data_IF_563415081370
#
_entry.id   IF_563415081370
#
_cell.length_a   1.000
_cell.length_b   1.000
_cell.length_c   1.000
_cell.angle_alpha   90.00
_cell.angle_beta   90.00
_cell.angle_gamma   90.00
#
_symmetry.space_group_name_H-M   'P 1'
#
loop_
_entity.id
_entity.type
_entity.pdbx_description
1 polymer ?
#
# COMPACT_ATOMS: atom_id res chain seq x y z
N UNK A 1 9.88 16.22 -28.82
CA UNK A 1 9.40 14.81 -27.93
C UNK A 1 7.79 14.96 -28.18
N UNK A 2 6.93 13.67 -28.29
CA UNK A 2 6.25 13.56 -28.12
C UNK A 2 4.74 12.90 -27.36
N UNK A 3 3.67 13.48 -26.66
CA UNK A 3 2.80 12.84 -25.87
C UNK A 3 1.74 11.98 -26.38
N UNK A 4 1.79 10.90 -26.42
CA UNK A 4 0.79 9.79 -26.95
C UNK A 4 -0.53 8.97 -26.07
N UNK A 5 -1.68 9.33 -25.62
CA UNK A 5 -2.83 8.89 -25.15
C UNK A 5 -2.94 7.12 -25.57
N UNK A 6 -2.75 6.35 -24.30
CA UNK A 6 -2.54 5.02 -24.95
C UNK A 6 -4.21 4.16 -24.82
N UNK A 7 -4.20 4.07 -26.24
CA UNK A 7 -5.66 3.75 -26.81
C UNK A 7 -5.64 2.51 -27.51
N UNK A 8 -4.55 2.04 -28.20
CA UNK A 8 -4.42 1.10 -29.21
C UNK A 8 -3.26 -0.39 -28.35
N UNK A 9 -3.14 -1.24 -29.03
CA UNK A 9 -2.94 -2.58 -28.37
C UNK A 9 -1.86 -2.28 -28.30
N UNK A 10 -1.04 -1.58 -29.01
CA UNK A 10 0.25 -1.23 -28.83
C UNK A 10 1.05 -0.29 -27.93
N UNK A 11 0.25 0.40 -27.81
CA UNK A 11 0.56 1.57 -26.85
C UNK A 11 0.34 1.10 -25.89
N UNK A 12 -0.29 0.21 -25.50
CA UNK A 12 -0.50 -0.77 -24.03
C UNK A 12 0.85 -1.59 -23.81
N UNK A 13 0.49 -2.07 -24.91
CA UNK A 13 2.56 -2.30 -24.36
C UNK A 13 3.31 -1.46 -24.30
N UNK A 14 3.79 -0.63 -24.99
CA UNK A 14 4.49 0.01 -24.63
C UNK A 14 4.51 0.87 -23.63
N UNK A 15 3.18 1.39 -22.78
CA UNK A 15 2.93 1.54 -21.59
C UNK A 15 3.33 0.41 -20.19
N UNK A 16 3.17 -0.90 -20.54
CA UNK A 16 3.58 -2.16 -19.93
C UNK A 16 4.94 -2.10 -19.63
N UNK A 17 5.53 -2.05 -20.80
CA UNK A 17 7.04 -2.36 -21.17
C UNK A 17 7.87 -1.70 -20.72
N UNK A 18 7.88 0.08 -20.54
CA UNK A 18 8.71 0.72 -20.22
C UNK A 18 9.62 0.45 -19.30
N UNK A 19 8.49 0.61 -18.30
CA UNK A 19 9.31 -0.03 -16.84
C UNK A 19 10.19 -1.15 -16.79
N UNK A 20 10.14 -1.71 -17.44
CA UNK A 20 10.66 -3.29 -17.67
C UNK A 20 12.26 -3.18 -18.44
N UNK A 21 12.28 -2.12 -19.47
CA UNK A 21 13.32 -1.46 -19.76
C UNK A 21 13.69 -0.89 -19.15
N UNK A 22 13.60 0.51 -18.47
CA UNK A 22 13.98 1.35 -17.68
C UNK A 22 14.87 0.78 -16.09
N UNK A 23 14.04 0.06 -15.79
CA UNK A 23 14.42 -0.76 -14.38
C UNK A 23 15.73 -2.38 -14.24
N UNK A 24 15.99 -2.34 -15.62
CA UNK A 24 16.41 -3.78 -16.25
C UNK A 24 17.57 -3.77 -15.55
N UNK A 25 18.63 -2.87 -15.41
CA UNK A 25 19.88 -2.96 -14.50
C UNK A 25 19.40 -3.03 -12.87
N UNK A 26 18.53 -2.40 -12.57
CA UNK A 26 18.38 -2.07 -10.81
C UNK A 26 18.07 -3.83 -9.85
N UNK A 27 18.62 -4.14 -9.45
CA UNK A 27 18.38 -5.37 -8.73
C UNK A 27 18.00 -5.50 -7.66
N UNK A 28 16.62 -4.30 -7.25
CA UNK A 28 15.85 -4.11 -5.82
C UNK A 28 14.57 -3.69 -6.93
N UNK A 29 13.99 -3.24 -8.07
CA UNK A 29 13.50 -3.70 -8.54
C UNK A 29 12.49 -4.57 -8.82
N UNK A 30 11.26 -4.99 -8.84
CA UNK A 30 10.18 -6.18 -8.91
C UNK A 30 9.40 -5.68 -9.94
N UNK A 31 9.12 -6.13 -10.66
CA UNK A 31 7.72 -5.80 -11.98
C UNK A 31 6.86 -6.16 -11.57
N UNK A 32 5.72 -5.45 -11.67
CA UNK A 32 3.89 -5.23 -11.00
C UNK A 32 3.76 -6.82 -12.84
N UNK A 33 2.71 -7.53 -12.17
CA UNK A 33 2.56 -8.51 -12.90
C UNK A 33 1.23 -7.85 -14.14
N UNK A 34 1.89 -7.74 -15.61
CA UNK A 34 0.97 -7.60 -16.62
C UNK A 34 -0.51 -7.28 -16.49
N UNK A 35 -1.02 -8.58 -16.44
CA UNK A 35 -2.10 -8.72 -15.45
C UNK A 35 -2.80 -7.68 -14.81
N UNK A 36 -2.18 -7.58 -13.47
CA UNK A 36 -2.85 -6.57 -12.44
C UNK A 36 -2.13 -5.18 -13.11
N UNK A 37 -1.53 -4.55 -13.92
CA UNK A 37 -1.44 -3.25 -14.43
C UNK A 37 -2.54 -3.00 -15.51
N UNK A 38 -3.14 -4.09 -16.34
CA UNK A 38 -3.65 -4.12 -17.14
C UNK A 38 -4.96 -4.08 -16.59
N UNK A 39 -5.53 -4.41 -15.96
CA UNK A 39 -7.02 -4.61 -14.81
C UNK A 39 -7.20 -3.24 -13.93
N UNK A 40 -6.18 -2.13 -13.54
CA UNK A 40 -5.89 -0.89 -12.98
C UNK A 40 -6.72 0.10 -13.76
N UNK A 41 -6.49 -0.08 -15.38
CA UNK A 41 -7.35 0.29 -16.15
C UNK A 41 -8.05 -0.32 -17.54
N UNK A 42 -9.05 -1.45 -17.15
CA UNK A 42 -10.23 -1.96 -17.14
C UNK A 42 -11.15 -1.68 -16.38
N UNK A 43 -12.22 -1.24 -17.06
CA UNK A 43 -13.70 -0.54 -16.36
C UNK A 43 -14.09 -2.12 -15.58
N UNK A 44 -14.35 -3.03 -16.38
CA UNK A 44 -14.77 -4.28 -16.12
C UNK A 44 -13.86 -4.90 -14.71
N UNK A 45 -12.79 -4.54 -14.53
CA UNK A 45 -11.75 -5.19 -13.49
C UNK A 45 -12.20 -4.75 -12.26
N UNK A 46 -12.00 -3.19 -12.52
CA UNK A 46 -11.66 -2.15 -11.38
C UNK A 46 -12.83 -1.25 -11.42
N UNK A 47 -13.26 -1.47 -9.80
CA UNK A 47 -14.67 -0.90 -9.37
C UNK A 47 -14.76 0.41 -9.48
N UNK A 48 -13.62 1.17 -9.23
CA UNK A 48 -13.40 2.83 -9.02
C UNK A 48 -13.96 3.42 -10.57
N UNK A 49 -14.09 2.68 -11.99
CA UNK A 49 -14.13 3.20 -12.27
C UNK A 49 -16.02 3.79 -12.65
N UNK A 50 -16.60 2.90 -11.31
CA UNK A 50 -18.00 3.29 -11.06
C UNK A 50 -18.55 4.54 -11.11
N UNK A 51 -17.06 5.47 -10.11
CA UNK A 51 -17.45 6.77 -9.53
C UNK A 51 -16.68 7.26 -10.44
N UNK A 52 -15.78 6.90 -10.74
CA UNK A 52 -14.16 7.66 -11.27
C UNK A 52 -13.75 7.42 -12.94
N UNK A 53 -12.67 7.79 -13.16
CA UNK A 53 -11.77 8.35 -14.74
C UNK A 53 -10.42 7.90 -14.61
N UNK A 54 -9.99 7.25 -15.55
CA UNK A 54 -8.50 7.20 -15.47
C UNK A 54 -7.63 7.52 -17.27
N UNK A 55 -6.99 8.21 -17.49
CA UNK A 55 -6.60 8.08 -18.35
C UNK A 55 -5.10 7.93 -18.21
N UNK A 56 -4.17 7.61 -19.28
CA UNK A 56 -2.59 7.36 -19.58
C UNK A 56 -2.20 7.83 -20.72
N UNK A 57 -0.62 7.72 -20.44
CA UNK A 57 0.31 8.59 -21.66
C UNK A 57 1.59 7.94 -21.62
N UNK A 58 1.82 7.59 -22.84
CA UNK A 58 3.68 7.50 -23.18
C UNK A 58 3.91 8.65 -23.82
N UNK A 59 4.83 8.94 -23.89
CA UNK A 59 6.28 10.11 -23.59
C UNK A 59 7.20 9.24 -25.07
N UNK A 60 7.07 9.57 -26.31
CA UNK A 60 8.39 9.00 -27.06
C UNK A 60 8.86 10.44 -27.47
N UNK A 61 10.58 10.22 -27.85
CA UNK A 61 11.56 11.11 -27.89
C UNK A 61 11.38 11.11 -29.81
N UNK A 62 12.36 12.01 -30.39
CA UNK A 62 12.28 12.53 -31.71
C UNK A 62 12.12 11.12 -32.76
N UNK A 63 13.18 10.34 -32.14
CA UNK A 63 13.12 8.61 -32.62
C UNK A 63 11.61 8.13 -32.68
N UNK A 64 11.05 8.20 -31.98
CA UNK A 64 9.83 7.60 -31.92
C UNK A 64 10.07 6.56 -30.34
N UNK A 65 11.08 6.51 -29.83
CA UNK A 65 11.16 5.51 -28.52
C UNK A 65 10.53 6.07 -27.77
N UNK A 66 10.05 5.27 -26.86
CA UNK A 66 9.55 5.52 -25.14
C UNK A 66 10.28 6.05 -24.22
N UNK A 67 10.45 6.96 -23.79
CA UNK A 67 10.97 7.55 -22.72
C UNK A 67 10.44 8.41 -21.52
N UNK A 68 9.41 7.84 -21.48
CA UNK A 68 8.27 8.18 -20.20
C UNK A 68 6.88 7.64 -20.44
N UNK A 69 5.98 7.81 -19.13
CA UNK A 69 5.13 7.48 -19.40
C UNK A 69 4.11 7.90 -17.82
N UNK A 70 2.47 8.17 -17.66
CA UNK A 70 2.31 8.39 -16.62
C UNK A 70 0.39 8.35 -16.80
N UNK A 71 0.02 8.35 -16.18
CA UNK A 71 -1.78 7.72 -16.17
C UNK A 71 -1.54 9.21 -14.77
N UNK A 72 -3.05 9.58 -15.08
CA UNK A 72 -4.18 10.94 -14.20
C UNK A 72 -5.42 9.94 -14.22
N UNK A 73 -5.69 10.36 -12.98
CA UNK A 73 -7.29 9.38 -12.70
C UNK A 73 -8.08 10.47 -11.66
N UNK A 74 -9.53 10.07 -11.39
CA UNK A 74 -10.36 11.04 -10.28
C UNK A 74 -11.41 9.92 -9.99
N UNK A 75 -10.97 9.98 -8.42
CA UNK A 75 -11.80 8.87 -7.80
C UNK A 75 -12.61 10.39 -7.14
N UNK A 76 -14.19 10.26 -8.00
CA UNK A 76 -15.01 11.59 -7.64
C UNK A 76 -15.93 11.17 -5.67
N UNK A 77 -15.36 9.96 -5.30
CA UNK A 77 -15.66 9.89 -3.95
C UNK A 77 -15.22 10.86 -3.00
N UNK A 78 -13.64 10.29 -2.91
CA UNK A 78 -12.98 10.80 -2.79
C UNK A 78 -11.71 12.74 -2.78
N UNK A 79 -12.06 13.02 -4.60
CA UNK A 79 -12.24 14.10 -4.30
C UNK A 79 -12.87 15.30 -4.17
N UNK A 80 -14.20 15.05 -3.73
CA UNK A 80 -15.17 15.59 -2.71
C UNK A 80 -14.81 15.84 -1.43
N UNK A 81 -14.06 14.93 -0.81
CA UNK A 81 -13.82 15.28 0.75
C UNK A 81 -12.64 15.91 1.30
N UNK A 82 -11.79 16.24 -0.20
CA UNK A 82 -10.36 17.46 0.37
C UNK A 82 -11.26 18.52 0.28
N UNK A 83 -10.02 19.30 1.25
CA UNK A 83 -10.61 20.86 0.98
C UNK A 83 -10.89 21.56 -0.48
N UNK A 84 -10.31 21.03 -1.69
CA UNK A 84 -10.20 21.18 -2.88
C UNK A 84 -10.43 20.01 -3.72
N UNK A 85 -10.85 19.95 -4.52
CA UNK A 85 -11.16 18.94 -5.57
C UNK A 85 -9.67 18.94 -6.11
N UNK A 86 -9.55 17.66 -5.95
CA UNK A 86 -8.34 16.77 -6.20
C UNK A 86 -8.13 15.28 -6.84
N UNK A 87 -7.01 15.49 -7.69
CA UNK A 87 -7.31 14.10 -9.01
C UNK A 87 -5.72 13.70 -8.56
N UNK A 88 -5.59 12.70 -8.44
CA UNK A 88 -4.19 11.72 -8.87
C UNK A 88 -3.57 11.60 -9.72
N UNK A 89 -2.38 11.42 -9.81
CA UNK A 89 -0.89 11.04 -10.94
C UNK A 89 -0.43 9.83 -10.32
N UNK A 90 -0.07 8.58 -11.25
CA UNK A 90 0.74 7.68 -11.00
C UNK A 90 1.06 7.25 -11.96
N UNK A 91 1.45 5.92 -12.02
CA UNK A 91 2.48 4.97 -13.51
C UNK A 91 3.49 6.01 -13.39
N UNK A 92 3.81 7.12 -12.92
CA UNK A 92 4.96 7.90 -13.36
C UNK A 92 6.06 7.55 -13.31
N UNK A 93 6.95 7.12 -15.02
CA UNK A 93 7.88 6.68 -14.95
C UNK A 93 8.74 7.94 -16.48
N UNK A 94 10.25 7.88 -15.98
CA UNK A 94 11.05 9.04 -17.04
C UNK A 94 12.24 8.30 -17.18
N UNK A 95 12.93 8.67 -17.93
CA UNK A 95 14.41 8.77 -17.92
C UNK A 95 14.85 9.91 -17.56
N UNK A 96 16.19 9.44 -17.12
CA UNK A 96 16.89 10.95 -16.32
C UNK A 96 16.96 12.09 -17.28
N UNK A 97 15.41 12.41 -17.40
CA UNK A 97 15.51 13.91 -18.56
C UNK A 97 14.49 14.39 -18.01
N UNK A 98 14.88 15.70 -16.73
CA UNK A 98 14.24 16.98 -16.52
C UNK A 98 12.70 17.53 -17.42
N UNK A 99 13.03 18.02 -18.25
CA UNK A 99 12.04 18.04 -19.57
C UNK A 99 11.00 17.26 -19.91
N UNK A 100 11.58 15.91 -20.12
CA UNK A 100 10.64 15.00 -20.37
C UNK A 100 10.06 14.94 -19.11
N UNK A 101 10.15 14.64 -17.84
CA UNK A 101 9.66 14.71 -16.21
C UNK A 101 8.06 16.17 -16.44
N UNK A 102 8.34 16.98 -16.51
CA UNK A 102 7.65 18.04 -16.62
C UNK A 102 7.00 18.19 -18.17
N UNK A 103 6.86 17.44 -19.09
CA UNK A 103 5.62 17.47 -20.11
C UNK A 103 5.13 16.42 -19.73
N UNK A 104 5.42 15.54 -18.98
CA UNK A 104 4.37 13.82 -18.15
C UNK A 104 3.53 15.13 -17.23
N UNK A 105 4.10 15.59 -16.44
CA UNK A 105 3.21 16.65 -15.38
C UNK A 105 2.36 17.67 -15.34
N UNK A 106 2.74 18.19 -16.96
CA UNK A 106 2.14 19.33 -17.42
C UNK A 106 0.97 18.43 -17.76
N UNK A 107 0.89 16.92 -18.68
CA UNK A 107 0.25 16.56 -19.51
C UNK A 107 -1.42 16.14 -18.40
N UNK A 108 -0.77 15.04 -17.17
CA UNK A 108 -1.55 14.98 -16.21
C UNK A 108 -2.22 16.31 -15.53
N UNK A 109 -1.43 17.42 -15.33
CA UNK A 109 -2.37 18.79 -14.66
C UNK A 109 -3.47 19.13 -15.70
N UNK A 110 -2.85 19.50 -16.70
CA UNK A 110 -3.64 20.27 -17.83
C UNK A 110 -4.68 19.28 -18.10
N UNK A 111 -4.75 17.70 -18.07
CA UNK A 111 -5.89 17.28 -17.98
C UNK A 111 -6.92 16.94 -16.60
N UNK A 112 -6.81 16.83 -15.49
CA UNK A 112 -7.06 16.94 -14.05
C UNK A 112 -7.53 18.71 -14.13
N UNK A 113 -7.01 19.49 -14.48
CA UNK A 113 -7.57 20.76 -14.87
C UNK A 113 -8.78 21.32 -15.85
N UNK A 114 -8.86 20.64 -16.66
CA UNK A 114 -10.14 20.24 -17.33
C UNK A 114 -10.93 19.85 -17.32
N UNK A 115 -10.97 18.42 -15.95
CA UNK A 115 -12.01 18.12 -15.31
C UNK A 115 -11.86 18.61 -13.83
N UNK A 116 -11.77 19.84 -13.97
CA UNK A 116 -12.23 20.94 -12.44
C UNK A 116 -11.33 20.85 -11.14
N UNK A 117 -10.31 19.78 -11.12
CA UNK A 117 -9.64 19.85 -10.28
C UNK A 117 -8.72 21.04 -9.93
N UNK A 118 -8.73 21.15 -8.84
CA UNK A 118 -7.48 22.38 -8.00
C UNK A 118 -6.24 21.46 -7.39
N UNK A 119 -6.41 20.45 -7.21
CA UNK A 119 -5.05 19.85 -6.89
C UNK A 119 -4.72 18.54 -7.74
N UNK A 120 -3.33 18.23 -7.81
CA UNK A 120 -3.08 17.20 -7.79
C UNK A 120 -2.19 15.88 -7.19
N UNK A 121 -2.43 15.32 -6.34
CA UNK A 121 -1.34 14.51 -5.97
C UNK A 121 -0.77 13.62 -6.66
N UNK A 122 0.15 13.18 -6.20
CA UNK A 122 1.07 12.04 -7.13
C UNK A 122 2.56 11.75 -6.17
N UNK A 123 3.49 10.70 -6.88
CA UNK A 123 2.81 10.07 -7.73
C UNK A 123 2.08 8.52 -6.69
N UNK A 124 0.71 8.65 -7.15
CA UNK A 124 0.05 7.69 -6.82
C UNK A 124 -1.02 6.71 -7.65
N UNK A 125 -0.93 5.45 -7.32
CA UNK A 125 -1.79 4.84 -8.84
C UNK A 125 -3.58 4.86 -8.61
N UNK A 126 -4.32 4.23 -9.65
CA UNK A 126 -5.54 4.05 -9.99
C UNK A 126 -5.81 2.98 -8.92
N UNK A 127 -6.30 3.05 -7.52
CA UNK A 127 -6.15 1.77 -6.99
C UNK A 127 -6.75 2.19 -5.53
N UNK A 128 -6.58 0.70 -4.35
CA UNK A 128 -6.73 1.48 -3.27
C UNK A 128 -5.69 1.52 -2.50
N UNK A 129 -5.80 1.37 -1.00
CA UNK A 129 -4.55 2.12 -0.44
C UNK A 129 -3.18 1.46 -0.31
N UNK A 130 -3.46 0.46 -0.26
CA UNK A 130 -2.31 -0.69 -0.27
C UNK A 130 -1.65 -1.31 -1.67
N UNK A 131 -2.59 -0.26 -3.01
CA UNK A 131 -1.73 -0.07 -3.96
C UNK A 131 -1.14 1.53 -4.36
N UNK A 132 -1.87 2.17 -3.84
CA UNK A 132 -1.95 3.64 -3.53
C UNK A 132 -0.69 4.35 -3.08
N UNK A 133 0.33 4.21 -3.26
CA UNK A 133 1.74 5.01 -2.48
C UNK A 133 1.89 6.39 -2.97
N UNK A 134 3.17 6.69 -2.68
CA UNK A 134 3.63 7.73 -2.59
C UNK A 134 4.95 7.56 -3.24
N UNK A 135 6.05 8.74 -3.67
CA UNK A 135 6.91 8.71 -4.46
C UNK A 135 8.15 8.06 -3.19
N UNK A 136 8.97 6.93 -3.24
CA UNK A 136 10.41 6.25 -2.38
C UNK A 136 11.23 7.05 -3.01
N UNK A 137 11.16 7.28 -1.30
CA UNK A 137 12.92 8.80 -1.10
C UNK A 137 13.94 8.48 -0.02
N UNK A 138 13.04 7.39 0.66
CA UNK A 138 14.55 6.72 1.33
C UNK A 138 14.07 5.05 1.25
N UNK A 139 15.57 4.07 1.02
CA UNK A 139 15.17 2.83 2.06
C UNK A 139 14.99 2.04 0.49
N UNK A 140 15.76 2.29 -0.81
CA UNK A 140 15.96 1.56 -2.06
C UNK A 140 16.56 0.38 -2.07
N UNK A 141 15.44 -0.60 -1.38
CA UNK A 141 15.79 -1.74 -1.11
C UNK A 141 14.73 -2.64 -1.88
N UNK A 142 15.00 -3.99 -2.02
CA UNK A 142 14.02 -4.83 -2.51
C UNK A 142 12.18 -4.55 -1.71
N UNK A 143 11.80 -4.07 -3.00
CA UNK A 143 10.42 -4.02 -2.24
C UNK A 143 9.43 -4.81 -1.70
N UNK A 144 8.26 -4.86 -1.27
CA UNK A 144 7.54 -6.08 -0.47
C UNK A 144 6.35 -5.73 -1.63
N UNK A 145 5.51 -6.72 -1.97
CA UNK A 145 4.32 -6.68 -3.03
C UNK A 145 3.37 -5.81 -2.38
N UNK A 146 2.96 -5.14 -3.55
CA UNK A 146 1.93 -3.98 -3.99
C UNK A 146 2.73 -2.89 -3.60
N UNK A 147 4.17 -2.87 -3.00
CA UNK A 147 4.27 -1.57 -2.53
C UNK A 147 5.14 -0.62 -3.90
N UNK A 148 5.87 0.72 -4.01
CA UNK A 148 5.96 1.40 -5.28
C UNK A 148 7.39 1.05 -4.58
N UNK A 149 8.13 1.59 -6.08
CA UNK A 149 9.69 1.79 -6.33
C UNK A 149 9.88 2.65 -7.76
N UNK A 150 10.69 3.81 -7.14
CA UNK A 150 11.20 4.45 -8.13
C UNK A 150 12.62 4.83 -8.76
N UNK A 151 12.64 5.71 -9.40
CA UNK A 151 14.33 5.97 -9.38
C UNK A 151 14.63 7.06 -8.51
N UNK A 152 15.63 7.25 -8.06
CA UNK A 152 16.05 8.15 -7.11
C UNK A 152 15.75 9.86 -7.57
N UNK A 153 16.43 10.07 -8.60
CA UNK A 153 16.27 10.99 -9.45
C UNK A 153 15.13 11.78 -9.82
N UNK A 154 13.65 11.07 -9.24
CA UNK A 154 12.54 11.41 -9.59
C UNK A 154 12.11 12.39 -8.12
N UNK A 155 12.57 12.16 -7.09
CA UNK A 155 12.34 13.60 -5.96
C UNK A 155 12.55 15.14 -6.06
N UNK A 156 13.70 14.80 -7.21
CA UNK A 156 14.25 16.54 -7.38
C UNK A 156 13.18 16.59 -8.68
N UNK A 157 12.74 15.71 -9.48
CA UNK A 157 11.91 16.33 -10.56
C UNK A 157 10.66 16.34 -10.13
N UNK A 158 9.67 16.21 -8.68
CA UNK A 158 8.84 16.39 -8.18
C UNK A 158 8.74 17.78 -7.26
N UNK A 159 9.82 17.77 -6.72
CA UNK A 159 9.92 18.86 -5.87
C UNK A 159 10.59 20.53 -6.62
N UNK A 160 11.50 20.35 -8.16
CA UNK A 160 12.01 21.53 -8.87
C UNK A 160 10.25 21.64 -9.67
N UNK A 161 9.42 20.49 -10.17
CA UNK A 161 8.19 21.14 -10.69
C UNK A 161 7.44 22.29 -10.37
N UNK A 162 7.47 21.77 -8.32
CA UNK A 162 6.62 22.68 -7.70
C UNK A 162 5.78 22.02 -7.14
N UNK A 163 5.83 20.79 -6.53
CA UNK A 163 4.92 19.21 -6.09
C UNK A 163 5.39 19.94 -4.26
N UNK A 164 4.69 19.93 -3.63
CA UNK A 164 4.68 19.99 -2.71
C UNK A 164 4.38 18.78 -1.29
N UNK A 165 5.62 18.51 -0.43
CA UNK A 165 5.11 17.03 0.67
C UNK A 165 4.28 17.41 1.28
N UNK A 166 2.79 16.43 0.89
CA UNK A 166 1.71 16.54 1.47
C UNK A 166 1.92 15.79 2.97
N UNK A 167 1.86 14.39 2.68
CA UNK A 167 2.04 13.74 4.04
C UNK A 167 3.25 12.47 3.65
N UNK A 168 3.78 12.00 4.03
CA UNK A 168 5.34 11.47 4.37
C UNK A 168 4.58 9.37 4.89
N UNK A 169 5.10 8.37 4.40
CA UNK A 169 4.45 6.86 4.49
C UNK A 169 5.51 6.48 4.91
N UNK A 170 6.00 5.76 5.89
CA UNK A 170 6.94 4.98 6.72
C UNK A 170 6.35 3.73 6.54
N UNK A 171 7.46 2.85 6.16
CA UNK A 171 7.48 0.81 6.55
C UNK A 171 8.63 1.13 7.75
N UNK A 172 8.08 0.16 8.06
CA UNK A 172 9.38 -0.27 9.12
C UNK A 172 9.57 -1.75 8.89
N UNK A 173 10.55 -2.28 9.05
CA UNK A 173 11.36 -3.88 8.85
C UNK A 173 11.98 -4.45 9.94
N UNK A 174 11.92 -5.61 10.86
CA UNK A 174 12.68 -5.99 11.50
C UNK A 174 12.61 -7.40 11.07
N UNK A 175 13.94 -7.94 11.60
CA UNK A 175 14.60 -9.57 11.87
C UNK A 175 13.58 -10.36 12.79
N UNK A 176 13.66 -11.73 12.28
CA UNK A 176 12.33 -12.32 13.27
C UNK A 176 13.08 -12.73 14.11
N UNK A 177 14.83 -13.36 13.80
CA UNK A 177 15.16 -13.88 14.14
C UNK A 177 16.50 -13.05 14.88
N UNK A 178 17.40 -13.05 15.65
CA UNK A 178 18.30 -12.24 16.60
C UNK A 178 20.06 -13.14 15.77
N UNK A 179 20.92 -11.82 15.93
CA UNK A 179 22.53 -13.06 15.31
C UNK A 179 22.42 -14.65 15.81
N UNK A 180 21.93 -14.94 16.75
CA UNK A 180 22.02 -16.18 17.11
C UNK A 180 21.04 -17.21 16.47
N UNK A 181 20.34 -16.69 15.65
CA UNK A 181 19.72 -17.43 14.86
C UNK A 181 18.12 -17.92 15.98
N UNK A 182 17.90 -17.26 16.90
CA UNK A 182 16.68 -17.84 18.30
C UNK A 182 15.94 -16.39 17.92
N UNK A 183 14.65 -16.47 17.84
CA UNK A 183 13.73 -15.80 17.05
C UNK A 183 13.62 -14.68 18.93
N UNK A 184 13.76 -13.44 18.13
CA UNK A 184 13.88 -12.59 18.91
C UNK A 184 12.43 -11.61 19.05
N UNK A 185 12.12 -11.81 20.52
CA UNK A 185 10.63 -10.50 20.48
C UNK A 185 10.88 -9.91 21.58
N UNK A 186 10.25 -8.37 21.66
CA UNK A 186 10.13 -7.35 23.00
C UNK A 186 9.82 -8.36 24.35
N UNK A 187 10.62 -8.36 25.23
CA UNK A 187 9.93 -9.10 26.82
C UNK A 187 9.25 -8.03 26.88
N UNK A 188 8.48 -7.07 26.69
CA UNK A 188 7.36 -5.93 27.11
C UNK A 188 6.59 -6.51 26.43
N UNK A 189 6.55 -6.84 25.20
CA UNK A 189 5.20 -6.75 24.26
C UNK A 189 4.55 -8.45 25.10
N UNK A 190 5.85 -9.40 24.73
CA UNK A 190 5.34 -10.97 25.74
C UNK A 190 4.44 -10.62 26.92
N UNK A 191 4.97 -9.87 28.01
CA UNK A 191 4.34 -9.64 29.15
C UNK A 191 3.04 -9.15 28.88
N UNK A 192 2.72 -8.15 27.75
CA UNK A 192 1.64 -7.47 27.54
C UNK A 192 0.71 -8.49 27.24
N UNK A 193 1.00 -9.22 26.43
CA UNK A 193 0.49 -10.27 25.66
C UNK A 193 -0.18 -11.52 26.69
N UNK A 194 0.61 -11.96 27.55
CA UNK A 194 0.29 -13.03 28.16
C UNK A 194 -0.78 -12.39 29.46
N UNK A 195 -0.41 -11.09 29.96
CA UNK A 195 -1.31 -10.63 30.50
C UNK A 195 -2.83 -10.80 30.30
N UNK A 196 -3.11 -10.07 29.02
CA UNK A 196 -4.30 -10.15 28.46
C UNK A 196 -5.04 -11.53 28.03
N UNK A 197 -4.14 -12.57 27.59
CA UNK A 197 -4.58 -14.18 27.50
C UNK A 197 -5.20 -14.43 28.81
N UNK A 198 -4.43 -14.07 29.65
CA UNK A 198 -4.82 -14.81 30.86
C UNK A 198 -6.53 -14.03 31.56
N UNK A 199 -7.10 -13.02 30.87
CA UNK A 199 -8.43 -11.79 31.09
C UNK A 199 -9.01 -12.40 30.68
N UNK A 200 -10.14 -12.67 31.27
CA UNK A 200 -11.60 -13.27 30.75
C UNK A 200 -12.26 -13.06 29.54
N UNK A 201 -12.70 -13.06 28.94
CA UNK A 201 -13.78 -12.48 27.83
C UNK A 201 -12.16 -12.37 26.46
N UNK A 202 -11.49 -12.34 26.52
CA UNK A 202 -10.46 -12.34 25.66
C UNK A 202 -9.87 -13.43 24.74
N UNK A 203 -9.77 -13.60 23.66
CA UNK A 203 -9.55 -14.50 22.54
C UNK A 203 -8.94 -14.34 21.32
N UNK A 204 -8.10 -15.27 20.69
CA UNK A 204 -7.16 -14.52 19.84
C UNK A 204 -7.56 -16.12 18.71
N UNK A 205 -8.31 -15.77 17.77
CA UNK A 205 -8.26 -16.64 16.49
C UNK A 205 -7.36 -16.68 14.69
N UNK A 206 -7.26 -17.37 14.71
CA UNK A 206 -6.31 -17.18 13.16
C UNK A 206 -7.09 -17.76 12.42
N UNK A 207 -6.89 -16.83 11.02
CA UNK A 207 -8.24 -17.18 9.75
C UNK A 207 -8.15 -19.24 9.41
N UNK A 208 -9.57 -19.32 9.44
CA UNK A 208 -9.49 -20.59 8.79
C UNK A 208 -10.66 -20.53 7.47
N UNK A 209 -9.74 -21.15 6.18
CA UNK A 209 -10.77 -20.71 5.60
C UNK A 209 -12.37 -21.54 5.29
N UNK A 210 -12.39 -22.50 6.30
CA UNK A 210 -13.67 -23.25 6.62
C UNK A 210 -14.63 -22.51 7.38
N UNK A 211 -13.96 -21.62 8.16
CA UNK A 211 -14.75 -20.06 8.79
C UNK A 211 -14.77 -19.01 7.94
N UNK A 212 -14.33 -19.13 6.51
CA UNK A 212 -14.42 -17.74 5.70
C UNK A 212 -15.50 -16.84 5.93
N UNK A 213 -16.87 -17.08 6.05
CA UNK A 213 -18.00 -15.77 5.94
C UNK A 213 -17.69 -15.48 7.24
N UNK A 214 -17.46 -16.23 8.45
CA UNK A 214 -17.50 -15.43 9.64
C UNK A 214 -16.54 -14.60 9.76
N UNK A 215 -15.14 -14.87 9.42
CA UNK A 215 -14.02 -13.78 9.79
C UNK A 215 -13.90 -12.76 8.64
N UNK A 216 -15.03 -13.21 7.37
CA UNK A 216 -14.89 -12.01 6.50
C UNK A 216 -16.05 -10.75 7.14
N UNK A 217 -17.51 -11.12 7.41
CA UNK A 217 -18.03 -10.47 8.44
C UNK A 217 -17.34 -9.57 9.75
N UNK A 218 -16.45 -10.45 10.98
CA UNK A 218 -15.46 -10.17 11.68
C UNK A 218 -14.63 -8.82 11.00
N UNK A 219 -14.06 -9.06 10.29
CA UNK A 219 -13.06 -8.03 9.41
C UNK A 219 -14.30 -6.62 8.79
N UNK A 220 -15.08 -6.98 8.38
CA UNK A 220 -15.94 -5.96 8.12
C UNK A 220 -16.06 -4.93 9.07
N UNK A 221 -16.79 -5.48 10.61
CA UNK A 221 -17.12 -5.01 11.39
C UNK A 221 -15.58 -4.33 12.10
N UNK A 222 -14.80 -4.94 12.49
CA UNK A 222 -13.71 -4.09 12.50
C UNK A 222 -12.97 -3.09 11.80
N UNK A 223 -12.72 -3.84 10.55
CA UNK A 223 -12.44 -2.42 9.74
C UNK A 223 -13.45 -0.97 9.63
N UNK A 224 -15.04 -1.12 9.77
CA UNK A 224 -15.70 -0.27 10.04
C UNK A 224 -15.82 0.91 10.75
N UNK A 225 -15.67 0.40 12.02
CA UNK A 225 -15.70 0.20 13.22
C UNK A 225 -14.29 1.11 13.66
N UNK A 226 -13.42 0.94 13.06
CA UNK A 226 -11.73 1.19 13.12
C UNK A 226 -11.50 2.57 12.01
N UNK A 227 -12.27 2.62 11.08
CA UNK A 227 -11.97 3.54 10.28
C UNK A 227 -13.07 4.60 9.70
N UNK A 228 -13.79 4.68 10.30
CA UNK A 228 -15.23 5.54 10.45
C UNK A 228 -14.88 6.69 11.22
N UNK A 229 -14.50 6.35 12.47
CA UNK A 229 -13.74 6.81 13.72
C UNK A 229 -12.50 7.95 13.19
N UNK A 230 -12.26 7.46 11.93
CA UNK A 230 -10.92 8.23 11.57
C UNK A 230 -10.45 9.32 10.65
N UNK A 231 -11.59 8.39 9.53
CA UNK A 231 -11.39 9.33 7.69
C UNK A 231 -13.12 9.69 7.81
N UNK A 232 -13.40 11.15 7.53
CA UNK A 232 -14.40 11.63 6.74
C UNK A 232 -14.91 10.73 5.63
N UNK A 233 -14.22 10.55 4.80
CA UNK A 233 -14.79 9.99 3.32
C UNK A 233 -14.71 8.40 3.66
N UNK A 234 -14.88 8.24 4.42
CA UNK A 234 -15.17 7.07 4.87
C UNK A 234 -16.77 5.56 4.04
N UNK A 235 -15.93 5.00 3.23
CA UNK A 235 -17.11 4.24 2.59
C UNK A 235 -16.91 2.83 3.47
N UNK A 236 -17.92 2.20 3.83
CA UNK A 236 -18.30 0.90 4.38
C UNK A 236 -17.65 0.34 3.29
N UNK A 237 -16.77 -1.08 3.76
CA UNK A 237 -16.53 -2.01 2.72
C UNK A 237 -17.93 -2.96 2.18
N UNK A 238 -17.73 -3.22 1.17
CA UNK A 238 -18.72 -4.04 0.28
C UNK A 238 -18.19 -5.30 0.70
N UNK A 239 -19.42 -6.00 1.26
CA UNK A 239 -18.67 -7.64 1.21
C UNK A 239 -18.30 -8.62 0.69
N UNK A 240 -19.31 -8.19 -0.80
CA UNK A 240 -18.35 -8.38 -2.53
C UNK A 240 -17.18 -8.04 -2.18
N UNK A 241 -16.62 -7.56 -2.42
CA UNK A 241 -15.10 -6.39 -2.66
C UNK A 241 -14.33 -7.69 -1.83
N UNK A 242 -14.84 -7.88 -0.48
CA UNK A 242 -13.97 -9.03 0.86
C UNK A 242 -13.81 -10.38 0.07
N UNK A 243 -15.16 -10.82 -0.54
CA UNK A 243 -14.80 -12.19 -1.05
C UNK A 243 -13.70 -11.91 -2.19
N UNK A 244 -13.68 -11.26 -3.01
CA UNK A 244 -12.92 -11.23 -4.05
C UNK A 244 -11.37 -10.84 -3.73
N UNK A 245 -11.85 -9.87 -2.54
CA UNK A 245 -9.91 -10.40 -1.72
C UNK A 245 -9.27 -11.49 -1.36
N UNK A 246 -10.03 -12.34 -0.94
CA UNK A 246 -9.78 -13.48 -0.32
C UNK A 246 -9.86 -14.15 -1.41
N UNK A 247 -10.60 -14.45 -2.51
CA UNK A 247 -10.25 -14.96 -3.45
C UNK A 247 -8.84 -14.90 -4.16
N UNK A 248 -8.28 -14.00 -4.36
CA UNK A 248 -7.26 -13.10 -4.72
C UNK A 248 -6.14 -13.89 -4.04
N UNK A 249 -6.17 -13.57 -2.34
CA UNK A 249 -4.86 -13.93 -1.46
C UNK A 249 -4.94 -15.17 -1.40
N UNK A 250 -5.75 -16.25 -1.78
CA UNK A 250 -5.78 -17.44 -1.72
C UNK A 250 -4.93 -18.23 -1.98
N UNK A 251 -3.88 -17.90 -3.23
CA UNK A 251 -3.06 -18.93 -3.11
C UNK A 251 -1.35 -18.29 -2.86
N UNK A 252 -1.93 -17.50 -2.01
CA UNK A 252 -0.15 -16.70 -1.57
C UNK A 252 -0.40 -16.85 0.28
N UNK A 253 -1.67 -16.96 0.39
CA UNK A 253 -2.09 -16.85 1.72
C UNK A 253 -1.52 -17.75 2.93
N UNK A 254 -1.23 -17.82 3.55
CA UNK A 254 -0.96 -18.62 5.24
C UNK A 254 -1.87 -18.52 5.96
N UNK A 255 -2.63 -18.99 6.55
CA UNK A 255 -3.98 -18.86 7.02
C UNK A 255 -3.28 -18.42 8.96
N UNK A 256 -1.99 -18.94 9.24
CA UNK A 256 -1.87 -18.57 10.80
C UNK A 256 -0.98 -17.33 10.58
N UNK A 257 -1.30 -16.46 9.56
CA UNK A 257 -0.70 -15.38 9.94
C UNK A 257 -1.86 -14.16 9.70
N UNK A 258 -2.72 -14.75 9.55
CA UNK A 258 -4.25 -13.79 9.65
C UNK A 258 -4.64 -13.71 11.12
N UNK A 259 -4.64 -13.10 12.10
CA UNK A 259 -5.02 -12.79 13.16
C UNK A 259 -6.39 -11.98 13.22
N UNK A 260 -7.13 -12.48 14.17
CA UNK A 260 -8.28 -11.69 14.81
C UNK A 260 -8.65 -11.80 16.63
N UNK A 261 -8.82 -10.59 17.60
CA UNK A 261 -8.85 -10.53 18.33
C UNK A 261 -10.54 -10.11 18.83
N UNK A 262 -10.60 -11.38 19.68
CA UNK A 262 -12.36 -11.03 20.33
C UNK A 262 -11.71 -10.53 21.98
N UNK A 263 -13.35 -10.05 22.17
CA UNK A 263 -14.03 -9.77 23.58
C UNK A 263 -15.06 -10.21 23.94
N UNK A 264 -15.51 -11.31 24.63
CA UNK A 264 -17.03 -11.82 24.52
C UNK A 264 -17.77 -11.90 23.39
N UNK A 265 -16.78 -12.68 22.28
CA UNK A 265 -17.08 -13.28 21.17
C UNK A 265 -17.18 -12.01 20.42
N UNK A 266 -16.69 -10.95 20.76
CA UNK A 266 -17.41 -9.75 19.84
C UNK A 266 -15.89 -9.69 18.90
N UNK A 267 -15.48 -9.22 17.53
CA UNK A 267 -14.51 -8.66 17.25
C UNK A 267 -14.14 -7.25 17.43
N UNK A 268 -12.79 -7.22 18.06
CA UNK A 268 -12.20 -6.43 18.01
C UNK A 268 -10.63 -5.88 17.36
N UNK A 269 -10.36 -6.59 17.00
CA UNK A 269 -9.53 -6.27 16.34
C UNK A 269 -8.80 -7.40 15.48
N UNK A 270 -8.00 -7.22 14.57
CA UNK A 270 -6.83 -7.80 12.88
C UNK A 270 -5.88 -7.49 12.82
N UNK A 271 -4.96 -8.84 12.29
CA UNK A 271 -3.74 -8.16 11.16
C UNK A 271 -4.21 -8.71 10.65
N UNK A 272 -3.74 -8.53 9.19
CA UNK A 272 -3.62 -9.26 8.03
C UNK A 272 -1.95 -9.58 7.97
N UNK A 273 -1.36 -10.20 7.62
CA UNK A 273 -0.34 -10.36 7.03
C UNK A 273 -0.55 -11.79 5.67
N UNK A 274 0.71 -11.28 4.49
CA UNK A 274 0.84 -12.24 4.15
C UNK A 274 2.32 -12.76 3.66
N UNK A 275 2.46 -13.40 3.19
CA UNK A 275 4.43 -13.99 2.44
C UNK A 275 4.25 -13.31 1.50
N UNK A 276 5.74 -12.24 1.68
CA UNK A 276 5.70 -11.24 0.04
C UNK A 276 6.29 -12.69 -1.10
N UNK A 277 5.23 -12.34 -1.75
CA UNK A 277 5.29 -12.76 -3.07
C UNK A 277 6.85 -12.47 -4.40
N UNK A 278 7.16 -11.00 -4.10
CA UNK A 278 8.08 -10.48 -4.30
C UNK A 278 9.37 -11.53 -4.55
N UNK A 279 9.50 -12.05 -3.69
CA UNK A 279 10.92 -12.91 -3.56
C UNK A 279 10.73 -13.90 -4.00
N UNK A 280 9.05 -14.31 -5.10
CA UNK A 280 9.70 -15.88 -6.33
C UNK A 280 8.90 -14.72 -7.27
N UNK A 281 8.25 -13.86 -7.42
CA UNK A 281 8.07 -13.53 -8.99
C UNK A 281 8.72 -12.72 -9.39
N UNK A 282 9.47 -12.07 -8.45
CA UNK A 282 10.96 -11.15 -9.25
C UNK A 282 11.24 -11.47 -10.56
N UNK A 283 11.67 -12.85 -10.39
CA UNK A 283 12.67 -13.30 -11.84
C UNK A 283 10.90 -13.73 -13.13
N UNK A 284 10.05 -13.12 -12.89
CA UNK A 284 9.07 -13.52 -13.68
C UNK A 284 8.40 -12.38 -14.75
N UNK A 285 9.33 -11.04 -14.41
CA UNK A 285 9.48 -9.68 -15.04
C UNK A 285 7.90 -9.73 -15.83
N UNK A 286 7.00 -9.40 -14.85
CA UNK A 286 5.67 -9.63 -14.94
C UNK A 286 4.65 -10.28 -15.57
N UNK A 287 5.01 -11.55 -16.00
CA UNK A 287 4.66 -12.65 -16.88
C UNK A 287 3.89 -13.54 -16.05
N UNK A 288 2.92 -13.91 -15.47
CA UNK A 288 2.34 -15.20 -14.87
C UNK A 288 2.01 -16.57 -16.04
N UNK A 289 2.78 -16.57 -17.02
CA UNK A 289 2.86 -17.85 -17.42
C UNK A 289 2.84 -19.04 -17.27
N UNK A 290 2.32 -20.80 -18.13
CA UNK A 290 2.53 -21.87 -16.86
C UNK A 290 3.67 -22.20 -16.36
N UNK A 291 4.84 -21.59 -16.72
CA UNK A 291 6.23 -22.03 -16.44
C UNK A 291 6.41 -21.15 -14.93
N UNK A 292 6.06 -19.92 -15.05
CA UNK A 292 6.29 -18.86 -13.51
C UNK A 292 5.11 -19.37 -13.01
N UNK A 293 4.01 -20.21 -13.65
CA UNK A 293 3.38 -20.51 -12.48
C UNK A 293 3.67 -21.91 -11.02
N UNK A 294 4.64 -22.73 -12.04
CA UNK A 294 4.81 -23.88 -12.01
C UNK A 294 6.20 -23.08 -10.65
N UNK A 295 6.95 -22.32 -11.12
CA UNK A 295 8.10 -21.90 -10.13
C UNK A 295 7.42 -21.48 -9.09
N UNK A 296 6.05 -20.68 -9.08
CA UNK A 296 5.34 -20.11 -8.18
C UNK A 296 5.56 -21.53 -6.72
N UNK A 297 4.69 -22.26 -7.43
CA UNK A 297 4.13 -23.30 -6.43
C UNK A 297 5.49 -24.28 -5.69
N UNK A 298 6.32 -23.81 -6.86
CA UNK A 298 7.60 -24.59 -6.46
C UNK A 298 8.10 -23.74 -5.53
N UNK A 299 7.98 -22.32 -5.44
CA UNK A 299 8.94 -21.46 -4.34
C UNK A 299 8.31 -21.30 -3.48
N UNK A 300 6.64 -21.59 -3.29
CA UNK A 300 6.00 -21.61 -2.25
C UNK A 300 6.12 -23.08 -1.21
N UNK A 301 5.90 -23.84 -2.01
CA UNK A 301 6.29 -25.32 -1.48
C UNK A 301 7.79 -25.46 -0.57
N UNK A 302 9.04 -24.91 -1.07
CA UNK A 302 10.41 -24.76 -0.90
C UNK A 302 10.27 -23.43 -0.13
N UNK A 303 9.12 -22.71 0.85
CA UNK A 303 9.54 -21.80 1.91
C UNK A 303 10.27 -20.92 1.38
N UNK A 304 10.45 -20.20 0.08
CA UNK A 304 11.40 -19.10 -0.61
C UNK A 304 10.48 -18.03 -0.11
N UNK A 305 9.81 -17.69 0.07
CA UNK A 305 8.68 -16.46 1.16
C UNK A 305 8.86 -16.50 2.33
N UNK A 306 10.27 -15.77 2.53
CA UNK A 306 10.98 -15.48 4.11
C UNK A 306 10.59 -14.54 4.78
N UNK A 307 9.98 -13.13 4.28
CA UNK A 307 9.65 -12.32 4.18
C UNK A 307 7.98 -12.53 4.60
N UNK A 308 7.56 -12.10 6.16
CA UNK A 308 5.88 -11.40 6.27
C UNK A 308 5.83 -9.97 5.90
N UNK A 309 4.74 -9.73 5.13
CA UNK A 309 4.71 -8.76 5.02
C UNK A 309 3.36 -8.14 5.63
N UNK A 310 2.74 -7.37 6.71
CA UNK A 310 1.58 -6.83 6.93
C UNK A 310 1.38 -6.18 5.74
N UNK A 311 -0.29 -6.29 5.94
CA UNK A 311 -1.34 -5.68 4.51
C UNK A 311 -2.04 -4.68 5.66
N UNK A 312 -2.63 -4.87 6.57
CA UNK A 312 -3.87 -4.01 7.07
C UNK A 312 -3.73 -4.80 8.56
N UNK A 313 -3.81 -3.85 9.19
CA UNK A 313 -4.04 -3.80 10.73
C UNK A 313 -5.58 -3.08 11.46
N UNK A 314 -5.92 -3.19 12.15
CA UNK A 314 -6.83 -2.19 12.83
C UNK A 314 -7.44 -2.58 13.94
N UNK A 315 -7.60 -2.04 15.15
CA UNK A 315 -8.02 -2.31 16.69
C UNK A 315 -9.42 -1.53 16.54
N UNK A 316 -10.69 -2.01 16.95
CA UNK A 316 -12.07 -1.24 17.81
C UNK A 316 -11.21 -0.02 18.56
N UNK A 317 -11.55 1.60 18.63
CA UNK A 317 -11.06 2.51 19.35
C UNK A 317 -11.13 2.28 20.63
N UNK A 318 -12.57 1.73 21.00
CA UNK A 318 -12.91 1.64 22.08
C UNK A 318 -11.65 0.30 23.32
N UNK A 319 -10.94 -0.17 22.42
CA UNK A 319 -10.13 -1.33 22.75
C UNK A 319 -8.41 -0.96 22.72
N UNK A 320 -8.57 0.29 21.70
CA UNK A 320 -7.00 0.64 21.70
C UNK A 320 -6.33 0.84 23.04
N UNK A 321 -4.68 1.07 23.32
CA UNK A 321 -4.44 1.14 24.63
C UNK A 321 -4.37 0.04 25.32
N UNK A 322 -5.42 -1.26 24.97
CA UNK A 322 -5.48 -2.41 26.07
C UNK A 322 -4.51 -3.84 25.51
N UNK A 323 -3.52 -3.37 24.72
CA UNK A 323 -2.20 -4.56 24.52
C UNK A 323 -3.45 -5.14 23.50
N UNK A 324 -4.01 -5.42 22.89
CA UNK A 324 -4.90 -6.08 21.80
C UNK A 324 -3.66 -5.99 20.67
N UNK A 325 -3.13 -4.90 20.08
CA UNK A 325 -2.75 -5.05 19.20
C UNK A 325 -0.84 -6.39 19.55
N UNK A 326 -0.14 -5.97 21.11
CA UNK A 326 0.50 -6.75 21.47
C UNK A 326 0.65 -8.02 21.42
N UNK A 327 -0.93 -8.42 21.87
CA UNK A 327 -1.30 -9.93 22.31
C UNK A 327 -1.53 -10.85 20.64
N UNK A 328 -1.70 -9.83 19.47
CA UNK A 328 -1.94 -10.13 18.11
C UNK A 328 -0.31 -10.51 17.52
N UNK A 329 0.39 -9.30 17.72
CA UNK A 329 1.66 -9.82 17.02
C UNK A 329 2.13 -11.15 17.97
N UNK A 330 1.72 -11.04 18.88
CA UNK A 330 2.43 -12.53 20.19
C UNK A 330 2.02 -13.98 19.48
N UNK A 331 1.05 -13.62 18.74
CA UNK A 331 0.24 -14.73 18.30
C UNK A 331 1.23 -15.29 17.05
N UNK A 332 1.81 -14.23 16.23
CA UNK A 332 2.50 -14.21 15.02
C UNK A 332 3.57 -14.87 15.28
N UNK A 333 4.61 -14.28 16.51
CA UNK A 333 5.33 -14.61 17.31
C UNK A 333 5.80 -16.30 17.66
N UNK A 334 4.19 -16.99 17.76
CA UNK A 334 4.37 -17.93 18.02
C UNK A 334 3.83 -18.36 16.67
N UNK A 335 3.94 -18.35 15.91
CA UNK A 335 3.84 -19.09 14.47
C UNK A 335 5.22 -19.03 14.05
N UNK A 336 5.89 -18.05 13.83
CA UNK A 336 7.57 -18.28 13.45
C UNK A 336 8.11 -19.04 14.26
N UNK A 337 7.88 -19.79 15.64
CA UNK A 337 8.64 -20.79 16.25
C UNK A 337 8.11 -22.21 15.57
N UNK A 338 7.13 -21.65 14.70
CA UNK A 338 6.62 -23.38 13.90
C UNK A 338 6.87 -23.38 12.85
N UNK A 339 7.24 -22.26 12.17
CA UNK A 339 7.78 -21.98 10.70
C UNK A 339 8.68 -20.95 10.63
N UNK A 340 10.20 -21.82 11.03
CA UNK A 340 10.91 -21.13 11.16
C UNK A 340 11.81 -20.64 9.90
N UNK A 341 11.07 -20.94 8.20
CA UNK A 341 11.54 -20.09 7.55
C UNK A 341 11.03 -18.81 7.43
N UNK A 342 10.29 -18.21 8.07
CA UNK A 342 9.91 -16.64 8.56
C UNK A 342 11.17 -15.87 8.82
N UNK A 343 11.62 -15.18 8.57
CA UNK A 343 12.88 -14.34 8.76
C UNK A 343 12.70 -12.66 9.28
N UNK A 344 11.96 -12.51 8.55
CA UNK A 344 11.66 -11.12 8.33
C UNK A 344 10.22 -10.85 8.08
N UNK A 345 10.09 -9.30 8.80
CA UNK A 345 8.59 -8.93 9.25
C UNK A 345 8.77 -7.49 8.76
N UNK A 346 7.90 -7.13 7.57
CA UNK A 346 7.80 -6.07 6.92
C UNK A 346 6.62 -5.10 7.37
N UNK A 347 6.59 -4.21 8.30
CA UNK A 347 5.29 -3.57 8.48
C UNK A 347 4.78 -2.51 7.43
N UNK A 348 3.80 -2.72 7.36
CA UNK A 348 3.31 -1.43 6.35
C UNK A 348 3.06 0.00 6.24
N UNK A 349 2.90 0.69 5.97
CA UNK A 349 3.19 2.07 5.75
C UNK A 349 2.36 2.89 6.88
N UNK A 350 2.38 3.52 7.53
CA UNK A 350 1.96 4.03 8.26
C UNK A 350 2.44 5.70 8.33
N UNK A 351 1.42 6.71 8.14
CA UNK A 351 0.96 8.06 8.17
C UNK A 351 2.12 8.97 8.85
N UNK A 352 2.63 9.92 8.68
CA UNK A 352 3.41 10.85 9.59
C UNK A 352 2.51 11.46 10.71
N UNK A 353 0.95 11.57 10.21
CA UNK A 353 -0.04 11.80 10.94
C UNK A 353 -0.62 10.60 12.34
N UNK A 354 0.12 9.50 12.01
CA UNK A 354 -0.76 8.52 13.01
C UNK A 354 0.44 8.23 13.85
N UNK A 355 1.08 8.89 15.10
CA UNK A 355 2.42 8.91 16.07
C UNK A 355 1.68 7.80 16.90
N UNK A 356 0.76 6.68 17.08
CA UNK A 356 0.24 6.19 17.62
C UNK A 356 1.19 4.44 17.28
N UNK A 357 0.50 4.19 15.55
CA UNK A 357 1.36 3.00 15.78
C UNK A 357 2.48 2.97 14.96
N UNK A 358 3.25 4.29 14.77
CA UNK A 358 4.33 4.64 14.73
C UNK A 358 5.28 3.51 16.11
N UNK A 359 4.58 4.16 17.06
CA UNK A 359 4.61 4.09 18.22
C UNK A 359 4.82 2.61 18.56
N UNK A 360 3.64 2.16 18.33
CA UNK A 360 3.57 0.41 18.32
C UNK A 360 4.71 -0.24 17.52
N UNK A 361 4.99 0.25 16.26
CA UNK A 361 6.13 -0.76 15.45
C UNK A 361 7.22 -0.57 15.96
N UNK A 362 7.95 0.84 16.32
CA UNK A 362 9.12 0.75 17.26
C UNK A 362 8.94 0.05 18.73
N UNK A 363 7.58 0.00 19.49
CA UNK A 363 8.02 -1.32 20.71
C UNK A 363 8.12 -2.27 20.10
N UNK A 364 7.52 -2.78 18.97
CA UNK A 364 7.90 -4.24 18.66
C UNK A 364 9.59 -4.38 18.39
N UNK A 365 10.87 -3.25 17.74
CA UNK A 365 11.84 -3.18 17.69
C UNK A 365 11.88 -3.55 16.43
N UNK A 366 11.59 -2.75 15.45
CA UNK A 366 10.67 -2.51 13.88
C UNK A 366 11.97 -0.72 13.77
N UNK A 367 12.84 -0.87 12.59
CA UNK A 367 13.30 0.60 12.48
C UNK A 367 12.76 1.07 10.98
N UNK A 368 12.37 2.16 11.34
CA UNK A 368 11.73 2.64 9.84
C UNK A 368 13.10 2.50 8.39
N UNK A 369 12.23 1.50 7.78
CA UNK A 369 13.01 0.95 6.57
C UNK A 369 12.75 1.82 5.37
N UNK A 370 11.66 2.20 5.20
CA UNK A 370 11.22 2.91 3.65
C UNK A 370 10.60 3.87 4.28
N UNK A 371 10.78 5.04 3.37
CA UNK A 371 9.90 6.47 3.74
C UNK A 371 9.45 6.66 2.11
N UNK A 372 7.93 6.86 1.91
CA UNK A 372 7.28 7.41 0.52
C UNK A 372 6.65 8.46 1.16
N UNK A 373 7.00 9.53 0.04
CA UNK A 373 6.28 10.98 -0.01
C UNK A 373 4.81 11.17 -1.11
N UNK A 374 3.98 10.97 -0.70
CA UNK A 374 2.74 11.57 -1.41
C UNK A 374 2.67 13.06 -1.47
N UNK A 375 3.02 14.08 -2.61
CA UNK A 375 3.30 15.19 -2.71
C UNK A 375 2.00 15.66 -3.52
N UNK A 376 1.62 16.99 -3.15
CA UNK A 376 0.61 17.75 -3.92
C UNK A 376 1.20 18.85 -4.97
N UNK A 377 0.46 19.12 -5.63
CA UNK A 377 0.60 20.18 -6.70
C UNK A 377 -0.76 20.79 -6.61
N UNK A 378 -0.39 22.21 -6.67
CA UNK A 378 -1.80 23.20 -6.33
C UNK A 378 -1.92 23.40 -7.88
N UNK A 379 -2.72 23.47 -8.56
CA UNK A 379 -3.12 24.16 -10.01
C UNK A 379 -3.67 25.44 -10.02
N UNK A 380 -4.15 25.65 -8.83
CA UNK A 380 -4.88 27.15 -8.79
C UNK A 380 -4.52 27.76 -7.76
N UNK A 381 -4.55 27.61 -6.56
CA UNK A 381 -4.20 28.29 -4.98
C UNK A 381 -3.41 27.71 -4.29
N UNK A 382 -1.55 28.24 -4.88
CA UNK A 382 -0.68 27.81 -4.26
C UNK A 382 -0.63 27.57 -2.90
N UNK A 383 -0.91 29.04 -2.34
CA UNK A 383 -0.87 29.94 -1.19
C UNK A 383 -1.57 28.92 -0.01
N UNK A 384 -3.21 28.11 -0.11
CA UNK A 384 -3.90 27.38 0.10
C UNK A 384 -3.24 26.06 0.46
N UNK A 385 -1.84 25.54 0.16
CA UNK A 385 -1.04 24.32 0.97
C UNK A 385 -1.49 23.98 1.92
N UNK A 386 -1.55 22.83 2.41
CA UNK A 386 -1.24 22.58 3.86
C UNK A 386 -0.96 21.12 3.93
N UNK A 387 0.22 20.78 4.87
CA UNK A 387 0.18 19.41 5.03
C UNK A 387 -0.94 18.50 5.42
N UNK A 388 -1.46 16.81 4.99
CA UNK A 388 -2.48 16.22 5.44
C UNK A 388 -1.85 16.24 7.43
N UNK A 389 -1.14 16.46 7.80
CA UNK A 389 -1.40 16.15 9.39
C UNK A 389 -1.45 17.53 10.07
N UNK A 390 -1.44 18.76 9.60
CA UNK A 390 -1.59 20.15 10.21
C UNK A 390 -3.29 20.17 9.58
N UNK A 391 -3.84 19.77 8.84
CA UNK A 391 -5.62 19.60 8.10
C UNK A 391 -5.69 18.70 9.50
N UNK A 392 -5.44 17.90 9.76
CA UNK A 392 -6.01 16.63 11.05
C UNK A 392 -5.49 17.14 12.07
N UNK A 393 -4.69 17.55 12.64
CA UNK A 393 -4.74 18.30 14.12
C UNK A 393 -5.52 19.68 14.07
N UNK A 394 -6.06 20.85 12.80
CA UNK A 394 -7.16 21.84 13.28
C UNK A 394 -8.26 20.97 13.58
N UNK A 395 -8.47 19.55 13.37
CA UNK A 395 -10.25 19.47 12.86
C UNK A 395 -10.12 18.92 14.21
N UNK A 396 -8.91 17.70 14.79
CA UNK A 396 -9.22 17.49 15.83
C UNK A 396 -9.21 18.26 17.47
N UNK A 397 -8.77 20.12 16.90
CA UNK A 397 -8.91 21.19 17.69
C UNK A 397 -10.58 21.61 17.94
N UNK A 398 -10.92 21.84 16.84
CA UNK A 398 -12.46 22.11 16.44
C UNK A 398 -13.78 21.16 16.75
N UNK A 399 -13.46 19.87 16.77
CA UNK A 399 -14.18 19.01 17.54
C UNK A 399 -14.77 19.29 19.14
N UNK A 400 -15.90 19.94 19.62
CA UNK A 400 -16.28 19.52 20.64
C UNK A 400 -16.18 19.08 21.52
N UNK A 401 -15.25 18.47 22.78
CA UNK A 401 -15.08 17.91 23.99
C UNK A 401 -16.62 17.54 24.08
N UNK A 402 -16.85 16.06 23.64
CA UNK A 402 -18.30 15.30 24.44
C UNK A 402 -17.86 14.76 25.67
#
# INVERSE_FOLDING_TARGET
MQIVEVKTRDEKKEFINFPKWLYRNDPNWVCILDSDLEATFDPAKNHLFRQGVAVRWILRDESGKTIGRVAAFIDRVRSGVYRQPTGGMGFFEVVENREAAFALFDTAKNWLEKQGMEAMDGPINFGENDTNWGLLVEGFVQQGFGMPYHMKYYREFFESYGFMNYFEQYSYHRPVMNEKGEIDFPPRIMKIAEWLSKRPGYSFHHFESSKKAKFASDFVDVYNSTWSAFKEDFTPLDPELIDDMFRKAKPIMDEELIWFAYYNDKPIGFFILLPDVNQIIKPFKGKLNLWNKIRFLHGRLTHKMTRMRAIVGGVNPAYQNSGVESAIFYQIYQVCKNKPWYKELELSWVGDFNPKMMAIYQALGAERAKVHITYRYMIRDKAGFIRYKDEMAAKTRNEPAG
#
